data_IF_805803091236
#
_entry.id   IF_805803091236
#
_cell.length_a   1.000
_cell.length_b   1.000
_cell.length_c   1.000
_cell.angle_alpha   90.00
_cell.angle_beta   90.00
_cell.angle_gamma   90.00
#
_symmetry.space_group_name_H-M   'P 1'
#
loop_
_entity.id
_entity.type
_entity.pdbx_description
1 polymer ?
#
# COMPACT_ATOMS: atom_id res chain seq x y z
N UNK A 1 20.48 28.53 -22.11
CA UNK A 1 19.93 28.64 -21.11
C UNK A 1 20.21 27.23 -20.42
N UNK A 2 19.85 28.11 -18.84
CA UNK A 2 20.05 26.84 -17.81
C UNK A 2 18.93 26.13 -17.02
N UNK A 3 19.34 25.05 -17.40
CA UNK A 3 18.09 23.89 -16.79
C UNK A 3 18.36 24.48 -15.27
N UNK A 4 16.60 25.08 -14.42
CA UNK A 4 16.20 24.51 -13.67
C UNK A 4 15.92 23.42 -12.78
N UNK A 5 16.86 22.87 -12.41
CA UNK A 5 16.38 21.35 -11.34
C UNK A 5 15.22 21.46 -10.61
N UNK A 6 14.10 21.42 -10.66
CA UNK A 6 12.62 21.65 -10.05
C UNK A 6 12.93 20.13 -9.29
N UNK A 7 13.33 20.63 -7.83
CA UNK A 7 13.30 19.29 -7.00
C UNK A 7 11.44 18.90 -6.29
N UNK A 8 11.39 17.65 -6.62
CA UNK A 8 9.98 17.30 -6.45
C UNK A 8 9.31 17.81 -5.24
N UNK A 9 9.87 18.04 -3.88
CA UNK A 9 9.84 18.53 -2.74
C UNK A 9 9.39 20.42 -3.07
N UNK A 10 9.82 21.11 -4.21
CA UNK A 10 9.39 22.60 -4.63
C UNK A 10 8.11 22.59 -4.85
N UNK A 11 7.51 21.16 -5.39
CA UNK A 11 6.24 21.46 -6.28
C UNK A 11 4.49 21.57 -5.40
N UNK A 12 4.11 22.42 -5.89
CA UNK A 12 2.83 22.74 -4.80
C UNK A 12 1.85 21.29 -4.57
N UNK A 13 1.24 20.84 -3.25
CA UNK A 13 0.96 19.98 -3.20
C UNK A 13 0.20 18.84 -3.72
N UNK A 14 -0.51 20.13 -4.95
CA UNK A 14 -1.48 19.94 -5.82
C UNK A 14 -0.98 19.16 -6.97
N UNK A 15 0.51 19.43 -7.45
CA UNK A 15 1.34 18.92 -8.46
C UNK A 15 1.47 17.86 -7.29
N UNK A 16 1.95 17.24 -6.86
CA UNK A 16 2.48 16.31 -5.74
C UNK A 16 1.31 15.20 -6.42
N UNK A 17 0.08 15.64 -5.54
CA UNK A 17 -0.96 14.35 -5.69
C UNK A 17 -1.03 14.04 -7.10
N UNK A 18 -1.16 14.98 -8.54
CA UNK A 18 -1.26 14.43 -9.40
C UNK A 18 -0.56 13.55 -10.14
N UNK A 19 0.72 13.89 -9.71
CA UNK A 19 1.94 12.91 -10.03
C UNK A 19 2.09 11.26 -8.71
N UNK A 20 1.27 11.32 -7.91
CA UNK A 20 1.45 10.29 -7.04
C UNK A 20 0.08 9.43 -7.18
N UNK A 21 -0.79 9.92 -7.58
CA UNK A 21 -2.00 9.46 -8.44
C UNK A 21 -1.69 8.60 -9.50
N UNK A 22 -0.79 8.44 -10.18
CA UNK A 22 -0.74 7.77 -11.28
C UNK A 22 0.46 6.94 -10.85
N UNK A 23 0.76 6.31 -9.76
CA UNK A 23 1.86 5.21 -9.10
C UNK A 23 0.44 4.18 -7.96
N UNK A 24 0.81 3.02 -8.01
CA UNK A 24 0.17 2.17 -7.35
C UNK A 24 0.24 2.50 -5.51
N UNK A 25 -0.73 2.81 -4.88
CA UNK A 25 -0.84 2.99 -3.46
C UNK A 25 -0.32 2.54 -2.68
N UNK A 26 0.39 1.11 -2.96
CA UNK A 26 1.19 -0.12 -1.98
C UNK A 26 2.63 0.77 -2.31
N UNK A 27 2.93 1.41 -3.33
CA UNK A 27 4.15 1.92 -4.20
C UNK A 27 4.52 3.33 -3.35
N UNK A 28 3.72 3.81 -3.50
CA UNK A 28 3.58 5.55 -2.68
C UNK A 28 3.64 5.35 -1.45
N UNK A 29 2.88 4.46 -0.61
CA UNK A 29 2.70 4.31 1.06
C UNK A 29 4.50 3.33 1.50
N UNK A 30 4.38 3.12 0.45
CA UNK A 30 5.87 1.72 0.97
C UNK A 30 7.00 3.15 1.30
N UNK A 31 6.91 4.04 -0.11
CA UNK A 31 8.01 4.92 -0.66
C UNK A 31 7.88 5.89 0.47
N UNK A 32 7.11 6.39 0.72
CA UNK A 32 6.88 8.03 1.03
C UNK A 32 6.73 7.88 3.03
N UNK A 33 6.17 6.75 3.56
CA UNK A 33 5.68 6.66 4.92
C UNK A 33 7.00 6.49 6.09
N UNK A 34 7.02 7.64 6.61
CA UNK A 34 8.26 7.44 7.13
C UNK A 34 9.73 7.83 6.46
N UNK A 35 9.48 8.50 5.62
CA UNK A 35 10.59 9.62 5.54
C UNK A 35 10.79 10.79 6.16
N UNK A 36 11.90 11.28 6.64
CA UNK A 36 11.90 12.45 7.58
C UNK A 36 11.32 13.37 6.57
N UNK A 37 10.41 13.75 6.05
CA UNK A 37 9.92 14.25 5.29
C UNK A 37 7.89 14.68 6.24
N UNK A 38 7.72 15.72 6.88
CA UNK A 38 6.08 15.48 7.50
C UNK A 38 5.57 15.64 6.35
N UNK A 39 5.36 16.57 5.55
CA UNK A 39 4.68 17.04 4.28
C UNK A 39 4.49 15.63 3.67
N UNK A 40 5.18 15.04 2.97
CA UNK A 40 5.39 13.66 2.27
C UNK A 40 4.15 12.79 3.44
N UNK A 41 4.53 12.72 4.52
CA UNK A 41 4.01 11.75 5.41
C UNK A 41 2.44 11.78 5.52
N UNK A 42 1.75 13.46 5.38
CA UNK A 42 0.60 13.82 5.75
C UNK A 42 0.20 13.90 4.31
N UNK A 43 0.56 13.62 2.86
CA UNK A 43 0.12 13.02 1.78
C UNK A 43 -0.15 11.66 1.33
N UNK A 44 0.55 11.26 1.66
CA UNK A 44 0.82 9.76 1.97
C UNK A 44 -0.34 9.49 2.79
N UNK A 45 -1.02 9.98 4.03
CA UNK A 45 -1.79 8.79 5.11
C UNK A 45 -3.18 9.76 4.32
N UNK A 46 -3.58 10.72 3.50
CA UNK A 46 -4.76 11.01 2.94
C UNK A 46 -5.63 9.75 2.33
N UNK A 47 -6.75 10.15 2.81
CA UNK A 47 -7.88 8.65 1.96
C UNK A 47 -7.51 8.00 0.30
N UNK A 48 -7.40 9.05 -0.21
CA UNK A 48 -6.93 8.88 -1.63
C UNK A 48 -5.60 7.60 -1.72
N UNK A 49 -5.15 7.74 -0.82
CA UNK A 49 -4.04 6.57 -1.44
C UNK A 49 -4.32 5.40 0.19
N UNK A 50 -4.96 5.23 0.80
CA UNK A 50 -5.03 4.69 2.35
C UNK A 50 -6.37 3.59 1.58
N UNK A 51 -7.38 4.72 0.87
CA UNK A 51 -9.12 3.65 1.33
C UNK A 51 -9.01 2.43 0.82
N UNK A 52 -8.16 1.96 -0.26
CA UNK A 52 -7.82 0.80 -1.24
C UNK A 52 -6.30 0.53 -1.03
N UNK A 53 -6.36 -0.80 -0.23
CA UNK A 53 -4.91 -1.34 -0.43
C UNK A 53 -4.82 -2.53 -1.28
N UNK A 54 -3.92 -2.93 -2.45
CA UNK A 54 -3.79 -4.07 -3.29
C UNK A 54 -2.29 -4.58 -2.57
N UNK A 55 -2.50 -5.17 -1.76
CA UNK A 55 -0.79 -6.04 -1.66
C UNK A 55 -0.56 -7.23 -2.23
N UNK A 56 -1.14 -7.80 -3.56
CA UNK A 56 -1.29 -8.62 -4.20
C UNK A 56 -0.50 -7.41 -5.99
N UNK A 57 0.12 -8.33 -6.05
CA UNK A 57 0.73 -8.10 -7.82
C UNK A 57 0.19 -8.46 -8.91
N UNK A 58 -0.09 -8.75 -9.78
CA UNK A 58 -0.80 -9.88 -10.82
C UNK A 58 0.99 -9.57 -12.13
N UNK A 59 1.23 -10.97 -12.03
CA UNK A 59 2.66 -10.51 -13.64
C UNK A 59 1.80 -10.57 -14.55
N UNK A 60 2.28 -9.76 -15.30
CA UNK A 60 1.61 -9.34 -16.92
C UNK A 60 2.17 -10.12 -17.71
N UNK A 61 3.05 -11.17 -17.06
CA UNK A 61 3.82 -11.95 -18.17
C UNK A 61 2.72 -13.46 -18.14
N UNK A 62 2.58 -13.57 -16.95
CA UNK A 62 2.08 -15.01 -16.55
C UNK A 62 0.08 -15.21 -15.97
N UNK A 63 -0.07 -14.20 -15.95
CA UNK A 63 -1.57 -13.17 -15.29
C UNK A 63 -1.67 -14.47 -13.83
N UNK A 64 -0.13 -14.51 -13.08
CA UNK A 64 0.32 -15.05 -12.12
C UNK A 64 -0.12 -13.92 -10.40
N UNK A 65 -0.15 -14.55 -9.68
CA UNK A 65 -0.30 -13.38 -8.04
C UNK A 65 0.48 -13.45 -7.86
N UNK A 66 1.65 -12.51 -7.99
CA UNK A 66 2.81 -12.20 -7.56
C UNK A 66 2.57 -11.46 -6.19
N UNK A 67 3.15 -12.16 -4.94
CA UNK A 67 3.57 -11.77 -3.75
C UNK A 67 4.22 -10.30 -3.00
N UNK A 68 3.94 -9.40 -2.95
CA UNK A 68 5.18 -8.56 -2.35
C UNK A 68 5.92 -8.87 -1.78
N UNK A 69 6.82 -8.63 -1.31
CA UNK A 69 8.14 -9.41 -0.82
C UNK A 69 7.89 -9.11 0.89
N UNK A 70 8.76 -10.25 1.48
CA UNK A 70 8.36 -10.28 3.13
C UNK A 70 8.57 -8.48 4.02
N UNK A 71 9.83 -8.25 2.85
CA UNK A 71 10.37 -6.86 4.09
C UNK A 71 9.45 -6.04 3.72
N UNK A 72 8.63 -5.22 2.18
CA UNK A 72 7.52 -4.59 2.64
C UNK A 72 6.50 -4.68 3.55
N UNK A 73 5.68 -6.41 3.06
CA UNK A 73 4.80 -6.53 4.56
C UNK A 73 5.22 -6.31 5.77
N UNK A 74 6.78 -6.45 6.39
CA UNK A 74 6.99 -5.88 7.90
C UNK A 74 7.02 -4.83 7.95
N UNK A 75 7.11 -3.63 6.98
CA UNK A 75 7.29 -2.49 7.26
C UNK A 75 5.70 -1.69 6.59
N UNK A 76 4.81 -2.56 6.29
CA UNK A 76 3.60 -2.40 6.20
C UNK A 76 3.08 -2.33 7.82
N UNK A 77 3.50 -3.53 8.18
CA UNK A 77 2.85 -4.21 9.56
C UNK A 77 3.32 -3.02 10.66
N UNK A 78 4.03 -2.79 10.73
CA UNK A 78 5.11 -2.09 11.90
C UNK A 78 4.95 -0.44 11.82
N UNK A 79 5.11 -0.03 10.46
CA UNK A 79 5.18 1.49 10.19
C UNK A 79 3.47 2.32 9.80
N UNK A 80 2.69 1.62 8.77
CA UNK A 80 2.13 1.88 8.25
C UNK A 80 1.02 1.91 8.40
N UNK A 81 0.39 0.72 8.49
CA UNK A 81 -1.22 0.07 8.45
C UNK A 81 -1.54 0.57 10.16
N UNK A 82 -0.96 0.52 10.86
CA UNK A 82 -1.06 1.43 12.65
C UNK A 82 -1.60 2.70 12.10
N UNK A 83 -1.04 3.66 11.46
CA UNK A 83 -1.44 5.37 10.74
C UNK A 83 -2.59 5.10 10.31
N UNK A 84 -2.32 4.38 9.24
CA UNK A 84 -3.89 4.25 8.21
C UNK A 84 -5.04 3.25 8.27
N UNK A 85 -5.14 2.45 8.79
CA UNK A 85 -6.18 1.71 9.26
C UNK A 85 -7.20 2.18 9.60
N UNK A 86 -7.52 3.29 9.51
CA UNK A 86 -8.80 4.55 9.72
C UNK A 86 -9.24 4.53 8.52
N UNK A 87 -8.87 4.81 7.66
CA UNK A 87 -8.92 4.77 6.54
C UNK A 87 -9.14 4.13 4.91
N UNK A 88 -8.77 2.52 5.27
CA UNK A 88 -8.98 1.76 4.72
C UNK A 88 -10.03 0.92 4.61
N UNK A 89 -10.61 0.72 3.20
CA UNK A 89 -12.25 0.38 3.36
C UNK A 89 -11.96 -1.09 2.48
N UNK A 90 -11.27 -0.99 1.40
CA UNK A 90 -10.60 -2.26 0.71
C UNK A 90 -9.39 -2.89 1.26
N UNK A 91 -9.41 -4.08 0.89
CA UNK A 91 -7.84 -4.80 1.12
C UNK A 91 -8.16 -5.61 0.35
N UNK A 92 -6.84 -6.09 -0.35
CA UNK A 92 -6.93 -7.38 -1.51
C UNK A 92 -4.98 -7.75 -0.70
N UNK A 93 -5.54 -8.81 -0.71
CA UNK A 93 -3.96 -10.04 0.20
C UNK A 93 -3.78 -10.91 -0.51
N UNK A 94 -3.07 -11.87 -0.34
CA UNK A 94 -2.74 -13.01 -0.21
C UNK A 94 -3.39 -13.64 0.90
N UNK A 95 -3.48 -14.84 0.68
CA UNK A 95 -3.98 -15.98 2.05
C UNK A 95 -2.87 -15.75 3.23
N UNK A 96 -1.80 -16.70 2.61
CA UNK A 96 -0.19 -16.46 3.36
C UNK A 96 0.37 -15.12 4.06
N UNK A 97 -0.33 -13.69 3.62
CA UNK A 97 0.02 -13.13 4.33
C UNK A 97 -0.87 -12.08 5.40
N UNK A 98 -2.22 -12.95 5.19
CA UNK A 98 -3.68 -12.53 5.88
C UNK A 98 -3.29 -12.27 7.39
N UNK A 99 -2.40 -13.02 8.13
CA UNK A 99 -2.63 -13.06 9.33
C UNK A 99 -1.53 -11.68 10.06
N UNK A 100 -0.47 -11.60 9.05
CA UNK A 100 0.36 -10.34 9.20
C UNK A 100 0.03 -8.92 8.68
N UNK A 101 -1.06 -9.11 7.91
CA UNK A 101 -1.74 -7.60 7.64
C UNK A 101 -2.67 -7.32 8.45
N UNK A 102 -4.22 -8.40 9.02
CA UNK A 102 -4.86 -8.08 9.47
C UNK A 102 -4.69 -8.18 10.83
N UNK A 103 -3.00 -8.71 11.21
CA UNK A 103 -3.06 -9.28 12.54
C UNK A 103 -2.46 -7.51 13.02
N UNK A 104 -2.23 -6.47 11.93
CA UNK A 104 -1.63 -4.98 12.02
C UNK A 104 -2.34 -3.97 12.70
N UNK A 105 -3.40 -4.17 12.75
CA UNK A 105 -4.22 -3.30 13.09
C UNK A 105 -5.70 -3.98 13.32
N UNK A 106 -7.20 -2.89 13.43
CA UNK A 106 -8.25 -3.21 13.56
C UNK A 106 -8.54 -2.05 12.68
N UNK A 107 -9.30 -2.57 11.40
CA UNK A 107 -10.13 -1.36 10.14
C UNK A 107 -11.49 -1.62 10.49
N UNK A 108 -11.89 -0.10 11.19
CA UNK A 108 -13.04 -0.23 11.28
C UNK A 108 -13.82 0.02 10.20
N UNK A 109 -13.64 0.82 9.29
CA UNK A 109 -14.24 1.39 8.05
C UNK A 109 -14.21 -0.01 7.39
N UNK A 110 -13.56 -1.25 7.04
CA UNK A 110 -13.41 -2.04 6.17
C UNK A 110 -14.52 -2.60 5.23
N UNK A 111 -14.80 -2.38 4.47
CA UNK A 111 -16.01 -2.83 3.81
C UNK A 111 -15.94 -4.11 2.84
N UNK A 112 -14.64 -4.40 2.53
CA UNK A 112 -14.44 -4.95 1.13
C UNK A 112 -12.88 -6.14 1.93
N UNK A 113 -12.58 -7.15 1.81
CA UNK A 113 -11.66 -7.88 1.93
C UNK A 113 -11.77 -8.95 0.63
N UNK A 114 -10.87 -9.07 -0.07
CA UNK A 114 -10.58 -10.27 -1.38
C UNK A 114 -8.89 -10.65 -0.79
N UNK A 115 -9.53 -12.28 -0.73
CA UNK A 115 -8.60 -12.91 -0.63
C UNK A 115 -7.67 -13.87 -1.91
N UNK A 116 -6.74 -13.91 -1.84
CA UNK A 116 -6.55 -14.72 -3.06
C UNK A 116 -5.37 -15.79 -2.56
N UNK A 117 -5.39 -16.61 -3.83
CA UNK A 117 -4.46 -18.31 -3.64
C UNK A 117 -4.88 -18.56 -1.88
N UNK A 118 -6.39 -19.15 -2.03
CA UNK A 118 -6.70 -19.36 -0.90
C UNK A 118 -6.90 -21.22 -0.99
N UNK A 119 -5.83 -21.66 -1.22
CA UNK A 119 -5.79 -23.19 -1.75
C UNK A 119 -5.90 -23.90 -0.25
N UNK A 120 -7.33 -24.43 -0.05
CA UNK A 120 -7.43 -25.12 0.95
C UNK A 120 -6.28 -26.96 0.79
N UNK A 121 -5.77 -26.52 1.76
CA UNK A 121 -4.70 -28.14 2.76
C UNK A 121 -5.39 -29.43 1.50
N UNK A 122 -5.41 -29.87 1.15
CA UNK A 122 -6.20 -31.06 0.78
C UNK A 122 -5.65 -31.85 1.67
N UNK A 123 -6.26 -32.29 2.69
CA UNK A 123 -6.38 -33.36 3.91
C UNK A 123 -6.26 -34.66 3.18
N UNK A 124 -4.87 -35.22 3.35
CA UNK A 124 -4.80 -36.63 2.59
C UNK A 124 -5.57 -37.41 3.71
N UNK A 125 -6.79 -38.14 2.91
CA UNK A 125 -7.77 -39.39 3.37
C UNK A 125 -6.73 -40.55 4.02
#
# INVERSE_FOLDING_TARGET
MSQRIVHLLDLPNEILFLILKKLDNIDVLYSLFGINNQRLDIIAQEQIFSNILNFVSISQSTDEICSISDSMLNRFRIDVLPRIQQNVKSLSVESASIECILGAGIYPNLTELKIFNFNREIVPR
#
